data_IF_482201667457
#
_entry.id   IF_482201667457
#
_cell.length_a   1.000
_cell.length_b   1.000
_cell.length_c   1.000
_cell.angle_alpha   90.00
_cell.angle_beta   90.00
_cell.angle_gamma   90.00
#
_symmetry.space_group_name_H-M   'P 1'
#
loop_
_entity.id
_entity.type
_entity.pdbx_description
1 polymer ?
#
# COMPACT_ATOMS: atom_id res chain seq x y z
N UNK A 1 10.24 -4.63 18.77
CA UNK A 1 9.69 -6.41 17.77
C UNK A 1 9.95 -6.13 16.36
N UNK A 2 9.84 -7.16 15.63
CA UNK A 2 10.21 -6.74 13.75
C UNK A 2 8.90 -6.23 13.33
N UNK A 3 8.85 -5.29 12.72
CA UNK A 3 7.89 -5.00 11.22
C UNK A 3 8.03 -5.41 9.99
N UNK A 4 7.70 -5.19 9.44
CA UNK A 4 7.42 -6.02 8.13
C UNK A 4 6.26 -4.80 7.53
N UNK A 5 6.83 -4.67 6.18
CA UNK A 5 6.40 -3.61 5.33
C UNK A 5 6.41 -3.66 3.88
N UNK A 6 5.11 -4.32 3.12
CA UNK A 6 5.05 -4.06 2.10
C UNK A 6 4.95 -3.20 1.38
N UNK A 7 5.75 -2.68 0.22
CA UNK A 7 5.64 -2.09 -0.83
C UNK A 7 5.62 -2.30 -2.26
N UNK A 8 4.69 -1.28 -2.88
CA UNK A 8 4.26 -1.49 -3.82
C UNK A 8 4.77 -0.67 -5.19
N UNK A 9 5.43 -0.80 -6.14
CA UNK A 9 6.07 -0.24 -7.38
C UNK A 9 4.92 -0.14 -8.48
N UNK A 10 4.42 1.33 -8.11
CA UNK A 10 3.60 1.80 -8.93
C UNK A 10 4.07 3.16 -10.16
N UNK A 11 2.76 3.28 -10.72
CA UNK A 11 3.11 4.37 -11.98
C UNK A 11 2.78 6.06 -11.18
N UNK A 12 4.04 6.97 -10.83
CA UNK A 12 4.28 8.00 -10.52
C UNK A 12 2.61 9.05 -10.41
N UNK A 13 2.26 9.39 -9.43
CA UNK A 13 0.71 10.02 -9.24
C UNK A 13 0.74 11.55 -10.28
N UNK A 14 1.83 11.67 -10.43
CA UNK A 14 2.04 13.26 -11.27
C UNK A 14 1.89 12.58 -12.19
N UNK A 15 1.89 11.54 -13.02
CA UNK A 15 2.27 10.98 -14.31
C UNK A 15 0.41 10.60 -14.79
N UNK A 16 0.20 11.67 -16.20
CA UNK A 16 -0.86 11.59 -16.84
C UNK A 16 -1.28 10.23 -17.67
N UNK A 17 -1.88 9.48 -17.11
CA UNK A 17 -1.91 7.73 -17.57
C UNK A 17 -2.33 8.18 -18.95
N UNK A 18 -2.58 6.82 -20.16
CA UNK A 18 -2.45 6.56 -21.18
C UNK A 18 -2.87 5.50 -21.30
N UNK A 19 -4.04 5.24 -21.67
CA UNK A 19 -4.60 3.84 -22.76
C UNK A 19 -3.66 3.82 -24.02
N UNK A 20 -3.41 1.96 -23.84
CA UNK A 20 -2.58 1.81 -25.13
C UNK A 20 -3.61 1.78 -26.12
N UNK A 21 -3.09 2.19 -27.69
CA UNK A 21 -4.50 2.27 -28.35
C UNK A 21 -5.06 0.93 -28.81
N UNK A 22 -4.34 -0.20 -28.82
CA UNK A 22 -5.16 -1.09 -28.86
C UNK A 22 -6.04 -1.65 -27.17
N UNK A 23 -6.10 -1.25 -26.57
CA UNK A 23 -7.13 -1.26 -25.51
C UNK A 23 -6.54 -2.14 -24.41
N UNK A 24 -5.21 -2.90 -24.69
CA UNK A 24 -4.73 -3.98 -23.59
C UNK A 24 -4.41 -3.63 -22.38
N UNK A 25 -4.25 -2.50 -22.17
CA UNK A 25 -3.83 -2.07 -20.87
C UNK A 25 -3.05 0.01 -21.03
N UNK A 26 -2.56 -0.09 -19.77
CA UNK A 26 -1.50 1.27 -19.43
C UNK A 26 -0.95 1.32 -20.02
N UNK A 27 -0.36 2.58 -21.22
CA UNK A 27 0.83 2.32 -21.66
C UNK A 27 2.34 2.77 -20.21
N UNK A 28 2.75 2.23 -20.11
CA UNK A 28 3.98 1.98 -19.42
C UNK A 28 5.49 2.66 -19.75
N UNK A 29 5.39 2.76 -21.13
CA UNK A 29 6.65 3.13 -21.82
C UNK A 29 7.32 4.18 -21.57
N UNK A 30 8.17 4.40 -20.84
CA UNK A 30 9.17 5.75 -20.52
C UNK A 30 8.16 6.52 -19.48
N UNK A 31 7.66 5.79 -18.22
CA UNK A 31 6.62 6.31 -17.71
C UNK A 31 7.78 6.09 -15.78
N UNK A 32 7.58 7.41 -15.30
CA UNK A 32 7.94 7.29 -14.01
C UNK A 32 7.37 7.13 -13.61
N UNK A 33 8.01 5.46 -12.62
CA UNK A 33 7.53 4.74 -11.36
C UNK A 33 7.88 5.48 -10.30
N UNK A 34 6.96 5.06 -8.85
CA UNK A 34 7.47 5.38 -7.74
C UNK A 34 6.90 4.16 -6.37
N UNK A 35 7.20 4.54 -5.34
CA UNK A 35 7.03 4.23 -4.24
C UNK A 35 5.12 3.88 -4.25
N UNK A 36 3.97 3.23 -3.74
CA UNK A 36 3.09 3.15 -3.62
C UNK A 36 2.97 4.73 -2.85
N UNK A 37 1.76 5.82 -2.39
CA UNK A 37 1.68 6.61 -1.56
C UNK A 37 1.55 5.67 -0.25
N UNK A 38 0.41 5.40 0.21
CA UNK A 38 -0.25 4.41 1.22
C UNK A 38 1.04 3.76 1.52
N UNK A 39 1.96 2.97 0.92
CA UNK A 39 3.35 2.62 1.40
C UNK A 39 4.41 3.53 2.31
N UNK A 40 4.69 4.26 1.12
CA UNK A 40 5.53 5.32 1.98
C UNK A 40 4.79 6.01 3.20
N UNK A 41 3.79 6.10 3.77
CA UNK A 41 3.14 6.10 4.63
C UNK A 41 3.10 5.07 5.62
N UNK A 42 3.04 3.84 5.28
CA UNK A 42 3.78 2.89 6.28
C UNK A 42 4.97 2.85 6.51
N UNK A 43 5.91 3.13 5.76
CA UNK A 43 7.43 2.96 5.97
C UNK A 43 7.84 4.03 6.76
N UNK A 44 7.17 5.10 6.70
CA UNK A 44 7.17 6.49 7.86
C UNK A 44 6.92 6.15 9.25
N UNK A 45 5.66 5.46 9.32
CA UNK A 45 5.29 4.87 10.70
C UNK A 45 5.89 3.81 11.19
N UNK A 46 6.28 2.91 10.39
CA UNK A 46 7.14 1.80 10.89
C UNK A 46 8.93 2.41 11.34
N UNK A 47 9.31 3.27 10.72
CA UNK A 47 10.71 3.69 10.87
C UNK A 47 10.39 5.04 12.64
N UNK A 48 9.52 5.48 12.49
CA UNK A 48 8.94 6.51 13.22
C UNK A 48 8.99 5.14 15.08
N UNK A 49 7.73 4.09 14.72
CA UNK A 49 8.25 3.33 15.83
C UNK A 49 9.05 2.63 15.86
N UNK A 50 10.10 2.66 15.05
CA UNK A 50 11.71 2.30 15.62
C UNK A 50 12.69 3.37 16.29
N UNK A 51 12.21 4.35 15.76
CA UNK A 51 12.69 5.42 16.93
C UNK A 51 12.77 5.62 18.34
N UNK A 52 11.30 5.75 17.92
CA UNK A 52 10.22 5.52 19.71
C UNK A 52 11.16 4.39 20.65
N UNK A 53 11.87 3.42 19.98
CA UNK A 53 12.63 2.07 20.83
C UNK A 53 11.12 1.08 20.30
N UNK A 54 10.09 0.65 19.79
CA UNK A 54 9.44 0.48 19.58
C UNK A 54 9.46 -0.96 19.33
N UNK A 55 10.58 -0.89 17.96
CA UNK A 55 10.46 -1.54 16.54
C UNK A 55 12.24 -2.19 16.88
N UNK A 56 12.75 -3.47 16.59
CA UNK A 56 14.30 -3.55 16.87
C UNK A 56 14.71 -3.31 14.85
N UNK A 57 14.11 -3.97 14.30
CA UNK A 57 13.89 -4.06 12.97
C UNK A 57 12.89 -4.20 11.81
N UNK A 58 13.55 -3.60 11.03
CA UNK A 58 12.67 -2.87 9.93
C UNK A 58 12.61 -4.06 8.67
N UNK A 59 11.65 -4.89 8.03
CA UNK A 59 12.02 -5.41 6.58
C UNK A 59 10.86 -5.24 5.26
N UNK A 60 11.33 -5.05 4.60
CA UNK A 60 10.61 -3.89 3.32
C UNK A 60 10.75 -5.37 2.62
N UNK A 61 9.18 -5.20 1.83
CA UNK A 61 9.26 -6.46 1.33
C UNK A 61 8.47 -5.61 -0.11
N UNK A 62 9.08 -6.37 -1.70
CA UNK A 62 7.87 -6.12 -2.58
C UNK A 62 8.13 -6.93 -3.58
N UNK A 63 7.00 -7.61 -4.27
CA UNK A 63 6.81 -8.23 -5.29
C UNK A 63 6.33 -8.26 -6.28
N UNK A 64 7.12 -8.06 -7.66
CA UNK A 64 7.07 -7.95 -9.00
C UNK A 64 8.60 -7.99 -9.17
N UNK A 65 8.47 -7.53 -10.62
CA UNK A 65 10.03 -7.64 -11.71
C UNK A 65 10.90 -7.27 -10.77
N UNK A 66 12.31 -7.52 -10.98
CA UNK A 66 13.72 -7.49 -10.80
C UNK A 66 13.50 -5.51 -10.47
N UNK A 67 12.84 -4.84 -11.31
CA UNK A 67 13.23 -3.40 -10.93
C UNK A 67 12.45 -2.92 -9.56
N UNK A 68 11.61 -3.66 -9.18
CA UNK A 68 10.60 -3.40 -8.00
C UNK A 68 11.75 -3.46 -7.08
N UNK A 69 13.14 -3.35 -7.08
CA UNK A 69 14.17 -2.82 -5.95
C UNK A 69 14.41 -1.86 -5.60
N UNK A 70 13.86 -0.89 -6.89
CA UNK A 70 14.05 0.66 -6.52
C UNK A 70 13.11 1.07 -5.31
N UNK A 71 11.80 0.53 -5.15
CA UNK A 71 11.26 0.95 -4.44
C UNK A 71 11.51 0.05 -3.22
N UNK A 72 11.98 -0.83 -2.88
CA UNK A 72 12.82 -1.40 -1.58
C UNK A 72 13.77 -0.57 -1.35
N UNK A 73 14.90 -0.07 -2.15
CA UNK A 73 15.85 0.86 -2.02
C UNK A 73 15.69 2.44 -1.57
N UNK A 74 14.21 2.76 -2.11
CA UNK A 74 13.76 4.24 -1.50
C UNK A 74 13.54 4.05 -0.02
N UNK A 75 12.83 2.58 0.28
CA UNK A 75 12.29 2.54 1.96
C UNK A 75 13.48 2.28 2.41
N UNK A 76 14.87 1.59 1.94
CA UNK A 76 16.03 1.42 2.82
C UNK A 76 16.80 2.76 2.66
N UNK A 77 16.82 3.95 2.06
CA UNK A 77 17.16 4.86 2.32
C UNK A 77 16.22 6.09 3.32
N UNK A 78 14.92 5.98 3.19
CA UNK A 78 13.90 6.59 4.24
C UNK A 78 14.77 5.39 5.60
N UNK A 79 15.22 4.68 5.69
CA UNK A 79 15.55 4.19 7.17
C UNK A 79 15.40 2.83 7.29
N UNK A 80 14.38 1.81 6.95
CA UNK A 80 14.36 0.49 6.84
C UNK A 80 15.83 -0.26 6.98
N UNK A 81 15.44 -1.58 7.84
CA UNK A 81 17.19 -1.96 7.91
C UNK A 81 17.45 -2.90 6.59
N UNK A 82 16.72 -3.97 5.73
CA UNK A 82 16.80 -4.91 4.88
C UNK A 82 15.95 -4.96 3.98
N UNK A 83 15.40 -5.61 2.95
CA UNK A 83 14.24 -5.88 1.81
C UNK A 83 14.38 -7.45 1.41
N UNK A 84 13.16 -7.69 1.17
CA UNK A 84 12.94 -8.96 0.28
C UNK A 84 12.57 -8.39 -0.60
N UNK A 85 13.23 -8.92 -2.05
CA UNK A 85 12.32 -8.89 -3.62
C UNK A 85 11.90 -10.30 -3.76
N UNK A 86 10.68 -10.45 -3.96
CA UNK A 86 9.60 -12.00 -4.34
C UNK A 86 9.92 -11.44 -5.98
N UNK A 87 10.59 -11.94 -6.55
CA UNK A 87 10.89 -11.82 -8.07
C UNK A 87 9.81 -12.60 -9.03
N UNK A 88 9.11 -12.08 -9.71
CA UNK A 88 8.06 -12.40 -11.32
C UNK A 88 8.11 -11.52 -11.71
N UNK A 89 7.91 -12.07 -12.89
CA UNK A 89 7.38 -11.12 -13.97
C UNK A 89 5.72 -11.23 -14.40
N UNK A 90 4.75 -12.11 -13.28
CA UNK A 90 3.66 -12.47 -14.02
C UNK A 90 2.52 -11.13 -13.18
N UNK A 91 1.76 -10.82 -13.51
CA UNK A 91 1.04 -9.65 -12.98
C UNK A 91 -0.23 -10.55 -11.20
N UNK A 92 0.38 -10.33 -10.43
CA UNK A 92 0.37 -10.84 -9.31
C UNK A 92 -0.96 -10.25 -8.55
N UNK A 93 -2.46 -11.14 -8.31
CA UNK A 93 -3.53 -10.75 -8.33
C UNK A 93 -3.48 -10.66 -6.63
N UNK A 94 -4.27 -9.51 -5.50
CA UNK A 94 -4.08 -9.71 -4.30
C UNK A 94 -3.96 -10.59 -3.53
N UNK A 95 -4.52 -12.12 -3.84
CA UNK A 95 -5.19 -12.82 -2.98
C UNK A 95 -3.28 -13.55 -3.11
N UNK A 96 -2.71 -14.18 -4.12
CA UNK A 96 -1.52 -14.32 -4.56
C UNK A 96 -0.30 -13.65 -3.54
N UNK A 97 -0.54 -12.44 -3.81
CA UNK A 97 0.31 -11.54 -3.02
C UNK A 97 0.08 -11.86 -1.47
N UNK A 98 -1.31 -11.75 -0.82
CA UNK A 98 -1.55 -11.92 0.60
C UNK A 98 -1.13 -13.49 0.74
N UNK A 99 -1.03 -14.37 0.05
CA UNK A 99 -0.48 -16.05 0.55
C UNK A 99 1.14 -15.83 0.49
N UNK A 100 2.17 -14.90 -0.87
CA UNK A 100 3.13 -15.13 -0.12
C UNK A 100 3.69 -14.00 0.89
N UNK A 101 2.74 -12.99 0.95
CA UNK A 101 3.16 -12.59 2.53
C UNK A 101 2.74 -13.22 3.43
N UNK A 102 1.85 -14.43 3.68
CA UNK A 102 1.69 -15.30 4.68
C UNK A 102 2.72 -16.01 4.93
N UNK A 103 3.97 -16.50 4.09
CA UNK A 103 4.59 -17.55 3.80
C UNK A 103 5.87 -16.54 4.62
N UNK A 104 6.09 -15.19 4.43
CA UNK A 104 6.76 -14.31 5.06
C UNK A 104 6.58 -14.07 6.23
N UNK A 105 5.81 -14.19 6.90
CA UNK A 105 5.73 -13.57 7.60
C UNK A 105 5.70 -15.52 9.08
N UNK A 106 5.44 -15.81 8.47
CA UNK A 106 5.43 -17.48 9.07
C UNK A 106 7.23 -17.82 8.90
N UNK A 107 7.61 -16.93 8.46
CA UNK A 107 9.58 -17.26 8.22
C UNK A 107 9.80 -16.39 9.16
N UNK A 108 9.69 -14.71 8.85
CA UNK A 108 10.09 -13.71 9.97
C UNK A 108 9.85 -13.32 10.70
N UNK A 109 8.58 -14.37 11.16
CA UNK A 109 8.33 -13.87 12.83
C UNK A 109 7.80 -12.33 13.28
N UNK A 110 7.13 -11.70 12.22
CA UNK A 110 6.99 -9.94 13.00
C UNK A 110 6.13 -10.18 13.93
N UNK A 111 6.15 -8.87 15.02
CA UNK A 111 5.45 -8.71 15.78
C UNK A 111 3.71 -7.58 15.14
N UNK A 112 4.44 -7.10 14.10
CA UNK A 112 3.00 -6.71 13.03
C UNK A 112 3.77 -6.06 11.93
N UNK A 113 2.42 -6.32 10.84
CA UNK A 113 2.96 -5.87 8.99
C UNK A 113 2.11 -4.78 9.26
N UNK A 114 2.86 -3.41 9.14
CA UNK A 114 1.75 -2.23 8.68
C UNK A 114 1.98 -2.25 6.74
N UNK A 115 1.36 -1.75 6.39
CA UNK A 115 1.35 -1.92 4.48
C UNK A 115 0.28 -1.02 4.18
N UNK A 116 0.53 0.24 3.06
CA UNK A 116 -0.77 0.87 2.31
C UNK A 116 -2.27 -0.05 2.24
N UNK A 117 -3.17 1.14 2.40
CA UNK A 117 -4.31 0.67 2.53
C UNK A 117 -5.29 0.04 1.18
N UNK A 118 -4.40 0.53 0.39
CA UNK A 118 -4.49 0.64 -1.46
C UNK A 118 -3.43 0.76 -2.22
N UNK A 119 -3.19 0.62 -3.14
CA UNK A 119 -2.03 0.70 -4.63
C UNK A 119 -3.39 1.56 -4.84
N UNK A 120 -2.31 2.85 -5.54
CA UNK A 120 -3.44 3.80 -6.78
C UNK A 120 -3.06 3.40 -7.79
N UNK A 121 -2.65 1.94 -8.37
CA UNK A 121 -2.64 1.59 -9.74
C UNK A 121 -3.74 0.60 -9.78
N UNK A 122 -4.93 0.17 -8.60
CA UNK A 122 -5.83 -1.26 -9.36
C UNK A 122 -6.66 -0.73 -7.69
N UNK A 123 -6.56 0.69 -7.02
CA UNK A 123 -7.40 0.55 -5.80
C UNK A 123 -8.15 -0.41 -5.22
N UNK A 124 -7.69 -1.47 -4.96
CA UNK A 124 -8.21 -3.07 -4.97
C UNK A 124 -8.74 -3.38 -3.31
N UNK A 125 -7.76 -2.57 -1.91
CA UNK A 125 -8.29 -2.45 -0.52
C UNK A 125 -8.16 -3.58 -0.45
N UNK A 126 -7.45 -5.15 -1.07
CA UNK A 126 -7.78 -6.07 -0.54
C UNK A 126 -6.45 -7.06 0.27
N UNK A 127 -5.39 -7.00 -0.24
CA UNK A 127 -4.15 -7.55 0.64
C UNK A 127 -4.56 -7.37 1.54
N UNK A 128 -4.42 -6.72 2.34
CA UNK A 128 -4.03 -6.52 4.40
C UNK A 128 -5.09 -7.00 5.00
N UNK A 129 -6.79 -7.10 4.63
CA UNK A 129 -7.69 -7.62 5.27
C UNK A 129 -7.46 -9.41 4.65
N UNK A 130 -7.00 -9.81 3.40
CA UNK A 130 -6.64 -11.13 2.88
C UNK A 130 -5.60 -11.68 4.12
N UNK A 131 -4.47 -10.95 4.41
CA UNK A 131 -3.71 -11.80 4.82
C UNK A 131 -3.92 -11.59 6.21
N UNK A 132 -4.64 -10.52 7.08
CA UNK A 132 -5.11 -10.72 8.42
C UNK A 132 -5.85 -12.06 8.74
N UNK A 133 -7.06 -12.63 7.37
CA UNK A 133 -7.72 -13.49 7.22
C UNK A 133 -6.89 -14.66 7.29
N UNK A 134 -6.23 -14.73 6.24
CA UNK A 134 -5.49 -15.86 6.26
C UNK A 134 -3.88 -16.47 7.55
N UNK A 135 -3.88 -15.58 7.92
CA UNK A 135 -3.11 -15.61 9.44
C UNK A 135 -3.87 -15.91 10.98
N UNK A 136 -5.14 -15.32 10.76
CA UNK A 136 -6.06 -15.69 11.53
C UNK A 136 -5.59 -14.35 12.77
N UNK A 137 -4.88 -13.31 12.55
CA UNK A 137 -4.51 -11.87 13.26
C UNK A 137 -5.48 -10.94 13.15
N UNK A 138 -5.26 -9.98 14.43
CA UNK A 138 -6.72 -9.07 13.99
C UNK A 138 -6.14 -7.87 13.29
N UNK A 139 -7.23 -6.77 13.02
CA UNK A 139 -6.77 -6.09 11.84
C UNK A 139 -7.07 -4.57 12.12
N UNK A 140 -6.64 -3.76 11.73
CA UNK A 140 -6.71 -2.45 11.94
C UNK A 140 -6.87 -1.59 10.39
N UNK A 141 -7.73 -1.08 9.86
CA UNK A 141 -8.03 -0.98 8.49
C UNK A 141 -8.16 0.77 8.63
N UNK A 142 -7.38 1.60 7.45
CA UNK A 142 -7.72 2.94 7.42
C UNK A 142 -6.96 3.46 8.62
N UNK A 143 -5.70 3.07 9.79
CA UNK A 143 -5.06 4.06 10.32
C UNK A 143 -4.80 5.10 10.11
N UNK A 144 -5.53 6.29 10.83
CA UNK A 144 -4.81 7.68 10.93
C UNK A 144 -4.10 7.64 12.07
N UNK A 145 -4.06 6.85 13.21
CA UNK A 145 -3.14 6.86 14.27
C UNK A 145 -3.04 5.38 14.48
N UNK A 146 -1.51 5.54 15.33
CA UNK A 146 -0.58 4.05 15.55
C UNK A 146 -0.27 4.05 17.06
N UNK A 147 -0.31 3.41 18.13
CA UNK A 147 0.08 3.68 19.35
C UNK A 147 0.69 2.33 19.49
N UNK A 148 2.17 1.62 20.27
CA UNK A 148 2.14 0.45 20.51
C UNK A 148 2.30 0.27 22.04
N UNK A 149 1.38 -0.49 22.69
CA UNK A 149 1.74 -0.57 24.02
C UNK A 149 2.05 -2.10 24.97
N UNK A 150 3.41 -2.44 24.88
CA UNK A 150 3.39 -3.46 24.68
C UNK A 150 3.55 -3.89 23.75
N UNK A 151 2.88 -5.14 23.97
CA UNK A 151 2.62 -6.45 22.80
C UNK A 151 1.31 -6.20 22.28
N UNK A 152 0.50 -5.15 22.72
CA UNK A 152 -0.76 -4.42 21.94
C UNK A 152 -0.75 -3.48 20.88
N UNK A 153 -1.50 -2.99 20.06
CA UNK A 153 -1.13 -2.04 18.76
C UNK A 153 -2.97 -1.34 18.93
N UNK A 154 -2.64 -0.07 19.40
CA UNK A 154 -3.91 0.84 19.30
C UNK A 154 -3.77 1.32 18.15
N UNK A 155 -5.47 1.06 17.42
CA UNK A 155 -5.38 1.68 15.66
C UNK A 155 -6.51 2.23 15.97
N UNK A 156 -6.58 4.16 15.43
CA UNK A 156 -7.40 4.98 15.42
C UNK A 156 -7.88 5.01 14.20
N UNK A 157 -9.10 4.58 13.06
CA UNK A 157 -9.30 4.17 11.91
C UNK A 157 -10.18 5.59 11.23
N UNK A 158 -9.79 5.64 10.05
CA UNK A 158 -11.16 6.45 9.48
C UNK A 158 -12.59 5.31 9.00
N UNK A 159 -13.40 5.82 9.17
CA UNK A 159 -14.96 5.31 8.97
C UNK A 159 -15.73 6.18 8.84
N UNK A 160 -16.84 6.39 8.07
CA UNK A 160 -17.83 6.79 7.02
C UNK A 160 -18.46 7.80 8.38
N UNK A 161 -18.76 7.10 9.51
CA UNK A 161 -18.97 8.20 10.76
C UNK A 161 -18.33 9.07 12.00
N UNK A 162 -16.82 8.81 11.19
CA UNK A 162 -15.80 9.34 11.80
C UNK A 162 -14.45 8.35 12.28
N UNK A 163 -14.46 8.48 13.61
CA UNK A 163 -13.14 7.92 13.79
C UNK A 163 -13.70 6.36 14.92
N UNK A 164 -12.84 5.64 14.47
CA UNK A 164 -12.97 4.48 15.37
C UNK A 164 -11.85 4.20 15.89
N UNK A 165 -11.68 3.74 17.50
CA UNK A 165 -10.54 3.23 18.12
C UNK A 165 -10.29 1.90 18.60
N UNK A 166 -9.25 1.18 17.93
CA UNK A 166 -9.55 -0.74 18.26
C UNK A 166 -8.47 -0.59 18.79
N UNK A 167 -7.89 -1.60 19.85
CA UNK A 167 -7.23 -2.21 20.59
C UNK A 167 -6.95 -3.49 19.62
N UNK A 168 -5.55 -3.90 19.45
CA UNK A 168 -5.78 -4.86 18.58
C UNK A 168 -4.23 -6.06 19.84
N UNK A 169 -4.68 -7.27 19.92
CA UNK A 169 -4.01 -7.86 21.24
C UNK A 169 -3.02 -8.94 20.59
N UNK A 170 -1.61 -8.71 20.20
CA UNK A 170 -0.66 -9.59 19.94
C UNK A 170 -0.17 -9.22 18.37
N UNK A 171 0.36 -10.17 17.61
CA UNK A 171 1.05 -9.64 16.22
C UNK A 171 -0.58 -9.27 15.44
N UNK A 172 -0.24 -8.10 14.69
CA UNK A 172 -1.47 -7.41 13.54
C UNK A 172 -1.20 -7.15 12.41
N UNK A 173 -2.20 -7.09 11.75
CA UNK A 173 -1.90 -5.99 10.42
C UNK A 173 -2.43 -4.60 10.26
N UNK A 174 -1.67 -3.53 10.14
CA UNK A 174 -2.26 -2.65 10.11
C UNK A 174 -2.25 -1.77 8.44
N UNK A 175 -3.32 -1.06 8.32
CA UNK A 175 -3.51 -0.53 6.43
C UNK A 175 -3.57 1.26 6.97
N UNK A 176 -2.55 1.28 6.60
CA UNK A 176 -2.49 2.97 6.40
C UNK A 176 -3.45 3.61 5.91
N UNK A 177 -3.62 4.64 6.55
CA UNK A 177 -4.84 6.29 5.47
C UNK A 177 -3.31 7.31 5.70
N UNK A 178 -3.44 7.59 5.16
CA UNK A 178 -2.67 9.35 4.06
C UNK A 178 -2.52 10.12 5.26
N UNK A 179 -3.45 9.98 6.66
CA UNK A 179 -3.63 10.85 7.50
C UNK A 179 -3.30 10.57 8.70
N UNK A 180 -2.14 8.95 8.68
CA UNK A 180 -1.24 8.70 9.42
C UNK A 180 -0.26 9.65 9.85
N UNK A 181 0.46 9.92 9.00
CA UNK A 181 1.76 10.34 8.84
C UNK A 181 2.15 11.39 7.87
N UNK A 182 3.01 12.25 7.72
CA UNK A 182 3.52 12.75 6.57
C UNK A 182 5.01 11.99 6.57
N UNK A 183 5.54 11.38 5.32
CA UNK A 183 6.67 10.62 4.99
C UNK A 183 7.84 11.91 5.01
N UNK A 184 8.92 11.23 5.46
CA UNK A 184 10.35 12.23 5.33
C UNK A 184 10.92 11.88 4.10
N UNK A 185 11.51 12.73 3.23
CA UNK A 185 12.77 12.49 2.31
C UNK A 185 13.77 11.87 2.63
N UNK A 186 14.46 10.94 2.05
CA UNK A 186 15.76 10.48 2.06
C UNK A 186 16.73 11.11 1.99
N UNK A 187 17.58 11.72 2.73
CA UNK A 187 19.13 12.30 2.76
C UNK A 187 20.05 11.97 1.21
N UNK A 188 20.89 12.61 0.94
CA UNK A 188 21.85 11.90 -0.21
C UNK A 188 22.88 10.77 0.93
N UNK A 189 23.19 11.13 1.94
CA UNK A 189 24.01 10.24 2.54
C UNK A 189 22.93 9.00 2.52
N UNK A 190 22.00 9.29 3.23
CA UNK A 190 20.98 7.93 3.34
C UNK A 190 20.99 6.52 2.27
N UNK A 191 20.63 7.86 1.33
CA UNK A 191 20.34 7.03 -0.18
C UNK A 191 21.93 6.25 -0.52
N UNK A 192 23.02 6.90 -0.19
CA UNK A 192 24.22 5.72 -0.52
C UNK A 192 24.40 5.02 0.41
N UNK A 193 24.09 4.96 1.30
CA UNK A 193 23.71 4.00 2.59
C UNK A 193 23.08 2.81 2.09
N UNK A 194 21.85 3.50 1.53
CA UNK A 194 21.02 2.37 0.63
C UNK A 194 21.42 1.26 -0.05
N UNK A 195 22.15 1.73 -0.78
CA UNK A 195 22.73 0.97 -1.71
C UNK A 195 23.73 -0.03 -1.39
N UNK A 196 23.88 -0.36 -0.19
CA UNK A 196 25.01 -1.26 0.31
C UNK A 196 24.21 -2.33 1.39
N UNK A 197 23.06 -1.76 1.81
CA UNK A 197 21.54 -2.80 2.72
C UNK A 197 21.49 -3.61 1.86
N UNK A 198 21.32 -5.18 2.33
CA UNK A 198 20.97 -6.14 2.01
C UNK A 198 19.48 -6.11 1.66
N UNK A 199 19.33 -6.99 0.18
CA UNK A 199 17.87 -7.33 0.08
C UNK A 199 17.73 -9.02 -0.88
N UNK A 200 17.06 -9.85 -0.05
CA UNK A 200 17.36 -10.74 -0.57
C UNK A 200 16.41 -11.34 -1.80
N UNK A 201 17.06 -11.79 -2.70
CA UNK A 201 16.05 -11.91 -3.92
C UNK A 201 15.35 -13.66 -3.52
N UNK A 202 13.99 -13.72 -3.59
CA UNK A 202 13.39 -14.99 -3.88
C UNK A 202 12.23 -15.01 -4.97
N UNK A 203 11.73 -15.98 -4.98
CA UNK A 203 10.92 -16.15 -6.30
C UNK A 203 9.26 -16.73 -5.16
N UNK A 204 8.18 -16.36 -5.93
CA UNK A 204 6.96 -17.20 -5.30
C UNK A 204 6.85 -18.84 -5.10
N UNK A 205 7.66 -19.53 -5.80
CA UNK A 205 7.62 -20.68 -5.95
C UNK A 205 8.84 -21.67 -4.63
N UNK A 206 9.92 -20.30 -4.42
CA UNK A 206 10.43 -20.56 -2.82
C UNK A 206 9.50 -20.73 -2.06
N UNK A 207 8.01 -20.06 -1.92
CA UNK A 207 6.96 -19.73 -0.68
C UNK A 207 6.19 -20.83 -1.21
N UNK A 208 6.20 -21.58 -2.13
CA UNK A 208 5.01 -22.84 -2.28
C UNK A 208 3.77 -21.95 -3.14
N UNK A 209 3.57 -20.70 -4.11
CA UNK A 209 2.88 -20.01 -4.34
C UNK A 209 2.43 -20.00 -5.20
N UNK A 210 1.23 -20.97 -6.00
CA UNK A 210 0.94 -20.11 -7.45
C UNK A 210 0.12 -19.04 -7.35
N UNK A 211 0.92 -18.02 -8.44
CA UNK A 211 0.39 -16.69 -9.23
C UNK A 211 -0.26 -16.83 -10.18
N UNK A 212 -0.33 -17.87 -10.94
CA UNK A 212 -1.34 -17.43 -11.94
C UNK A 212 -2.46 -16.82 -11.95
N UNK A 213 -2.77 -15.81 -12.62
CA UNK A 213 -3.89 -15.18 -12.97
C UNK A 213 -5.40 -15.76 -13.11
N UNK A 214 -6.36 -14.99 -12.05
CA UNK A 214 -7.44 -15.80 -11.88
C UNK A 214 -8.51 -14.96 -12.76
N UNK A 215 -8.34 -13.60 -12.77
CA UNK A 215 -8.66 -12.70 -13.89
C UNK A 215 -8.21 -12.52 -15.18
N UNK A 216 -9.03 -11.87 -16.40
CA UNK A 216 -8.84 -12.02 -17.34
C UNK A 216 -8.72 -10.25 -17.80
N UNK A 217 -8.60 -9.65 -18.04
CA UNK A 217 -8.71 -7.99 -18.35
C UNK A 217 -8.82 -7.76 -20.06
N UNK A 218 -10.01 -7.75 -20.25
CA UNK A 218 -10.78 -7.76 -21.80
C UNK A 218 -10.32 -6.29 -22.34
N UNK A 219 -10.53 -5.39 -21.90
CA UNK A 219 -10.39 -4.06 -22.18
C UNK A 219 -10.43 -3.26 -21.11
N UNK A 220 -9.06 -2.43 -21.68
CA UNK A 220 -8.87 -0.70 -20.97
C UNK A 220 -9.52 0.54 -21.51
N UNK A 221 -10.20 1.06 -20.99
CA UNK A 221 -10.61 2.76 -21.29
C UNK A 221 -10.36 3.64 -20.71
N UNK A 222 -10.23 4.64 -21.28
CA UNK A 222 -10.54 6.17 -20.58
C UNK A 222 -11.42 6.05 -19.98
N UNK A 223 -11.90 7.01 -18.78
CA UNK A 223 -13.07 7.16 -18.38
C UNK A 223 -13.80 8.18 -19.37
N UNK A 224 -15.14 8.59 -19.18
CA UNK A 224 -15.73 9.13 -19.88
C UNK A 224 -15.62 10.75 -19.54
N UNK A 225 -15.24 11.59 -20.02
CA UNK A 225 -15.04 12.85 -19.95
C UNK A 225 -16.90 13.77 -19.21
N UNK A 226 -16.13 14.03 -17.86
CA UNK A 226 -16.84 14.54 -17.15
C UNK A 226 -17.64 16.07 -17.90
N UNK A 227 -19.31 15.95 -17.80
CA UNK A 227 -19.71 17.16 -18.43
C UNK A 227 -19.22 18.58 -16.97
N UNK A 228 -19.25 19.75 -17.79
CA UNK A 228 -19.02 20.88 -16.60
C UNK A 228 -20.62 20.96 -16.21
N UNK A 229 -20.26 21.59 -14.51
CA UNK A 229 -21.36 21.59 -13.94
C UNK A 229 -21.82 22.93 -13.98
N UNK A 230 -23.21 23.16 -13.79
CA UNK A 230 -24.19 24.65 -14.00
C UNK A 230 -23.78 25.63 -12.94
N UNK A 231 -23.37 27.36 -12.97
CA UNK A 231 -23.37 27.92 -11.77
C UNK A 231 -25.25 27.90 -11.95
N UNK A 232 -25.90 28.30 -10.32
CA UNK A 232 -26.78 28.67 -9.83
C UNK A 232 -27.10 29.50 -9.63
N UNK A 233 -27.93 30.67 -9.07
CA UNK A 233 -28.14 31.71 -8.63
C UNK A 233 -28.26 31.77 -7.47
N UNK A 234 -28.91 30.85 -6.80
CA UNK A 234 -29.21 31.31 -4.73
C UNK A 234 -28.98 29.64 -4.57
N UNK A 235 -29.03 29.32 -3.01
CA UNK A 235 -28.77 28.54 -2.51
C UNK A 235 -30.17 27.50 -2.71
N UNK A 236 -31.54 28.66 -2.89
CA UNK A 236 -32.51 27.53 -3.40
C UNK A 236 -32.51 26.86 -4.80
N UNK A 237 -32.13 27.60 -5.29
CA UNK A 237 -32.11 26.84 -7.00
C UNK A 237 -30.96 25.47 -6.87
N UNK A 238 -29.97 25.55 -6.04
CA UNK A 238 -29.28 24.22 -5.95
C UNK A 238 -29.51 23.58 -5.33
N UNK A 239 -30.39 23.36 -4.47
CA UNK A 239 -31.07 22.28 -3.50
C UNK A 239 -32.37 21.93 -4.48
N UNK A 240 -32.95 23.02 -5.27
CA UNK A 240 -33.89 22.17 -6.14
C UNK A 240 -33.42 21.26 -7.10
N UNK A 241 -32.59 21.68 -7.53
CA UNK A 241 -32.01 20.87 -8.82
C UNK A 241 -30.63 19.40 -8.30
N UNK A 242 -30.72 19.84 -7.14
CA UNK A 242 -30.36 18.45 -6.50
C UNK A 242 -31.19 17.40 -6.51
N UNK A 243 -31.99 17.42 -5.86
CA UNK A 243 -33.14 16.97 -5.84
C UNK A 243 -34.40 16.92 -6.83
N UNK A 244 -34.63 17.51 -7.71
CA UNK A 244 -35.77 17.48 -9.07
C UNK A 244 -35.14 16.63 -10.04
N UNK A 245 -33.89 17.00 -10.29
CA UNK A 245 -32.86 16.60 -11.61
C UNK A 245 -31.85 15.85 -11.25
N UNK A 246 -31.01 16.10 -10.23
CA UNK A 246 -30.39 15.14 -9.85
C UNK A 246 -30.38 13.74 -8.80
N UNK A 247 -31.78 13.85 -8.25
CA UNK A 247 -31.59 12.85 -7.11
C UNK A 247 -31.03 12.48 -5.96
N UNK A 248 -30.50 13.18 -5.78
CA UNK A 248 -29.52 13.27 -4.43
C UNK A 248 -29.51 13.64 -3.31
N UNK A 249 -30.74 13.79 -3.28
CA UNK A 249 -31.21 15.14 -2.16
C UNK A 249 -33.06 14.48 -2.06
#
# INVERSE_FOLDING_TARGET
MKILVPVKRVVDFNVKIRVKADGSGVDLANVKMSMNPFDEIAVEEAIRQKEAGKATEIVVISIGPAHAAETIRTALAMGADRGILVKTDAAVEPLAVAKILKAIVETEQPGLVIMGKQAIDDDSNQTGQMLAALLGWPQGTFASKLTLEGSDVVVTREVDGGLQTLKLNGPAIVTTDLRLNEPRYASLPNIMKAKKKPIDEKTPETYGVDVKPRLQILKTVEPEKRKGGIKVASVADLVAKLKNEAGVL
#
